data_IF_661480359320
#
_entry.id   IF_661480359320
#
_cell.length_a   1.000
_cell.length_b   1.000
_cell.length_c   1.000
_cell.angle_alpha   90.00
_cell.angle_beta   90.00
_cell.angle_gamma   90.00
#
_symmetry.space_group_name_H-M   'P 1'
#
loop_
_entity.id
_entity.type
_entity.pdbx_description
1 polymer ?
#
# COMPACT_ATOMS: atom_id res chain seq x y z
N UNK A 1 2.80 -11.64 12.79
CA UNK A 1 2.08 -10.42 12.70
C UNK A 1 0.93 -10.77 13.23
N UNK A 2 0.02 -10.15 13.94
CA UNK A 2 -1.51 -9.26 14.32
C UNK A 2 -1.62 -8.62 13.69
N UNK A 3 -3.14 -8.20 13.70
CA UNK A 3 -3.59 -7.07 13.35
C UNK A 3 -5.36 -7.13 13.07
N UNK A 4 -5.83 -5.99 13.37
CA UNK A 4 -7.39 -6.01 13.64
C UNK A 4 -7.36 -6.18 11.56
N UNK A 5 -8.75 -7.11 12.30
CA UNK A 5 -9.45 -7.28 10.61
C UNK A 5 -10.46 -5.72 10.15
N UNK A 6 -10.40 -4.79 10.88
CA UNK A 6 -10.57 -3.28 10.03
C UNK A 6 -9.79 -2.53 10.99
N UNK A 7 -9.21 -1.37 10.13
CA UNK A 7 -8.05 -0.64 10.89
C UNK A 7 -7.65 0.42 9.67
N UNK A 8 -7.22 1.14 10.46
CA UNK A 8 -6.35 2.39 8.99
C UNK A 8 -4.79 2.39 9.72
N UNK A 9 -4.29 3.36 9.37
CA UNK A 9 -2.94 3.85 9.59
C UNK A 9 -1.61 2.82 10.55
N UNK A 10 -1.70 1.86 10.18
CA UNK A 10 -1.20 0.79 11.47
C UNK A 10 -1.62 0.67 12.45
N UNK A 11 -3.03 0.88 13.30
CA UNK A 11 -3.09 1.21 14.29
C UNK A 11 -3.29 -0.47 14.99
N UNK A 12 -2.57 -0.68 15.96
CA UNK A 12 -2.58 -2.37 16.46
C UNK A 12 -1.84 -3.46 15.57
N UNK A 13 -1.22 -2.94 14.41
CA UNK A 13 -0.52 -4.06 14.45
C UNK A 13 0.73 -3.91 15.48
N UNK A 14 0.92 -6.09 15.36
CA UNK A 14 2.02 -5.97 16.65
C UNK A 14 2.58 -7.31 15.84
N UNK A 15 4.31 -7.04 15.69
CA UNK A 15 4.89 -8.49 15.73
C UNK A 15 4.81 -9.50 16.57
N UNK A 16 4.23 -10.81 17.01
CA UNK A 16 4.20 -11.63 17.52
C UNK A 16 5.58 -12.25 18.07
N UNK A 17 6.00 -13.02 19.31
CA UNK A 17 7.55 -13.46 19.17
C UNK A 17 7.18 -14.83 19.99
N UNK A 18 5.41 -15.32 19.97
CA UNK A 18 5.56 -16.83 20.70
C UNK A 18 3.84 -16.86 20.87
N UNK A 19 3.45 -18.23 21.59
CA UNK A 19 2.02 -18.02 22.17
C UNK A 19 1.92 -17.00 23.14
N UNK A 20 2.64 -16.91 24.10
CA UNK A 20 2.45 -15.66 25.21
C UNK A 20 1.82 -14.88 25.29
N UNK A 21 2.97 -14.03 23.87
CA UNK A 21 2.81 -13.16 23.27
C UNK A 21 1.39 -12.66 22.61
N UNK A 22 1.15 -13.90 21.60
CA UNK A 22 0.08 -13.62 21.09
C UNK A 22 -1.59 -13.70 22.22
N UNK A 23 -1.15 -14.68 22.93
CA UNK A 23 -2.56 -14.25 24.04
C UNK A 23 -2.50 -13.25 25.13
N UNK A 24 -1.12 -12.26 25.06
CA UNK A 24 -1.20 -11.06 25.99
C UNK A 24 -1.41 -10.00 25.27
N UNK A 25 -1.37 -10.28 23.86
CA UNK A 25 -1.68 -8.90 22.70
C UNK A 25 -3.41 -9.20 22.35
N UNK A 26 -3.92 -10.56 22.71
CA UNK A 26 -5.11 -10.52 21.95
C UNK A 26 -5.69 -10.04 23.58
N UNK A 27 -5.50 -10.11 24.63
CA UNK A 27 -6.20 -9.39 26.33
C UNK A 27 -5.89 -8.07 26.12
N UNK A 28 -4.56 -7.18 25.90
CA UNK A 28 -4.61 -6.20 26.06
C UNK A 28 -5.06 -4.74 25.33
N UNK A 29 -4.67 -5.45 23.57
CA UNK A 29 -4.76 -4.57 22.93
C UNK A 29 -5.90 -4.54 21.98
N UNK A 30 -6.61 -5.88 21.84
CA UNK A 30 -7.76 -6.12 20.94
C UNK A 30 -9.22 -6.12 22.13
N UNK A 31 -10.02 -5.58 21.94
CA UNK A 31 -11.28 -5.19 22.41
C UNK A 31 -11.96 -7.04 22.78
N UNK A 32 -12.76 -7.51 23.47
CA UNK A 32 -13.31 -8.87 23.31
C UNK A 32 -14.52 -8.43 22.18
N UNK A 33 -13.89 -9.93 21.29
CA UNK A 33 -15.29 -10.04 20.47
C UNK A 33 -14.26 -9.40 18.95
N UNK A 34 -13.25 -8.73 18.91
CA UNK A 34 -12.81 -8.13 17.85
C UNK A 34 -12.47 -9.18 16.93
N UNK A 35 -12.38 -9.36 15.69
CA UNK A 35 -11.66 -10.08 14.94
C UNK A 35 -10.62 -9.50 14.33
N UNK A 36 -9.51 -10.50 14.27
CA UNK A 36 -8.04 -10.25 14.36
C UNK A 36 -7.44 -10.97 13.17
N UNK A 37 -6.49 -10.92 12.24
CA UNK A 37 -6.16 -11.60 11.36
C UNK A 37 -4.31 -11.63 11.99
N UNK A 38 -3.92 -12.98 11.31
CA UNK A 38 -2.84 -13.58 12.08
C UNK A 38 -2.18 -13.60 11.04
N UNK A 39 -0.76 -12.86 10.38
CA UNK A 39 -0.34 -13.02 8.78
C UNK A 39 1.37 -13.87 9.40
N UNK A 40 1.83 -14.46 8.65
CA UNK A 40 3.51 -14.54 9.07
C UNK A 40 4.13 -13.14 8.51
N UNK A 41 4.98 -12.91 9.13
CA UNK A 41 5.94 -11.78 9.16
C UNK A 41 7.37 -11.69 8.28
N UNK A 42 6.59 -11.10 7.18
CA UNK A 42 7.81 -10.91 6.53
C UNK A 42 8.70 -9.74 6.81
N UNK A 43 9.67 -10.24 6.84
CA UNK A 43 10.72 -8.98 6.95
C UNK A 43 11.53 -8.28 5.58
N UNK A 44 11.71 -7.06 5.45
CA UNK A 44 11.70 -6.31 4.86
C UNK A 44 11.60 -4.69 4.24
N UNK A 45 11.71 -4.68 3.18
CA UNK A 45 11.54 -2.94 2.95
C UNK A 45 9.80 -2.70 2.29
N UNK A 46 9.16 -1.94 3.08
CA UNK A 46 8.01 -2.09 3.16
C UNK A 46 7.49 -0.34 2.06
N UNK A 47 6.96 -1.17 0.68
CA UNK A 47 6.48 -0.40 -0.47
C UNK A 47 5.20 -0.50 -0.56
N UNK A 48 5.01 0.60 -1.27
CA UNK A 48 2.95 0.82 -1.85
C UNK A 48 3.40 0.88 -3.25
N UNK A 49 1.90 0.40 -3.93
CA UNK A 49 1.97 0.86 -5.69
C UNK A 49 0.73 1.22 -5.60
N UNK A 50 0.47 2.76 -6.25
CA UNK A 50 -0.68 3.67 -6.18
C UNK A 50 -1.05 2.70 -8.21
N UNK A 51 -1.84 2.66 -7.94
CA UNK A 51 -2.71 2.04 -9.46
C UNK A 51 -4.15 2.81 -9.63
N UNK A 52 -4.59 3.03 -11.41
CA UNK A 52 -5.56 3.11 -11.72
C UNK A 52 -6.05 2.02 -11.82
N UNK A 53 -7.74 1.76 -11.96
CA UNK A 53 -8.46 0.83 -12.49
C UNK A 53 -9.99 1.30 -12.99
N UNK A 54 -10.34 0.39 -14.49
CA UNK A 54 -11.63 0.75 -14.94
C UNK A 54 -12.70 -0.62 -14.87
N UNK A 55 -12.42 -1.70 -13.73
CA UNK A 55 -13.20 -2.29 -13.29
C UNK A 55 -12.71 -3.99 -13.69
N UNK A 56 -11.80 -3.95 -14.76
CA UNK A 56 -10.90 -5.45 -15.06
C UNK A 56 -9.24 -4.94 -15.24
N UNK A 57 -9.11 -3.75 -15.94
CA UNK A 57 -7.54 -3.83 -15.74
C UNK A 57 -7.28 -2.65 -15.12
N UNK A 58 -6.04 -2.52 -14.45
CA UNK A 58 -5.33 -2.21 -13.69
C UNK A 58 -3.96 -1.54 -14.11
N UNK A 59 -3.43 -0.09 -14.48
CA UNK A 59 -2.08 0.62 -14.49
C UNK A 59 -1.35 1.17 -13.80
N UNK A 60 -0.46 1.12 -13.33
CA UNK A 60 0.24 1.40 -12.00
C UNK A 60 1.06 2.84 -12.27
N UNK A 61 0.89 3.84 -11.45
CA UNK A 61 0.93 5.08 -11.37
C UNK A 61 2.45 5.19 -10.74
N UNK A 62 2.45 4.78 -9.72
CA UNK A 62 3.93 4.80 -9.01
C UNK A 62 4.20 3.55 -7.71
N UNK A 63 5.11 3.31 -7.73
CA UNK A 63 6.06 2.77 -6.69
C UNK A 63 6.42 3.47 -5.74
N UNK A 64 5.88 3.49 -4.12
CA UNK A 64 6.36 4.39 -3.24
C UNK A 64 6.53 3.55 -2.39
N UNK A 65 7.96 4.09 -1.57
CA UNK A 65 8.50 3.55 -0.14
C UNK A 65 7.57 4.20 1.35
N UNK A 66 7.27 3.02 1.68
CA UNK A 66 6.62 3.51 2.95
C UNK A 66 7.39 3.30 4.15
N UNK A 67 7.75 3.93 5.19
CA UNK A 67 8.52 4.25 6.47
C UNK A 67 7.71 3.91 7.77
N UNK A 68 7.13 2.92 8.01
CA UNK A 68 6.57 2.17 9.15
C UNK A 68 7.71 1.67 10.01
N UNK A 69 7.17 2.54 11.89
CA UNK A 69 7.67 1.58 12.69
C UNK A 69 7.01 0.50 13.49
N UNK A 70 7.62 -0.47 13.58
CA UNK A 70 7.04 -2.04 14.27
C UNK A 70 7.40 -2.36 15.99
N UNK A 71 8.12 -1.54 16.38
CA UNK A 71 8.91 -1.41 17.56
C UNK A 71 8.15 -1.96 18.60
N UNK A 72 7.34 -0.42 18.82
CA UNK A 72 6.12 -0.33 19.93
C UNK A 72 5.32 -1.46 20.17
N UNK A 73 3.93 -1.31 20.95
CA UNK A 73 2.99 -2.10 20.99
C UNK A 73 1.57 -1.63 19.86
N UNK A 74 2.45 -0.72 19.20
CA UNK A 74 1.10 -0.16 17.93
C UNK A 74 2.11 0.24 16.82
N UNK A 75 1.78 -0.19 15.92
CA UNK A 75 2.18 0.07 14.36
C UNK A 75 2.27 1.63 14.12
N UNK A 76 3.13 2.06 13.53
CA UNK A 76 3.38 3.57 13.24
C UNK A 76 3.78 3.95 11.84
N UNK A 77 2.96 4.72 11.22
CA UNK A 77 3.34 4.95 9.87
C UNK A 77 4.25 6.56 9.97
N UNK A 78 5.19 6.40 9.67
CA UNK A 78 6.28 7.70 10.10
C UNK A 78 6.39 8.62 8.30
N UNK A 79 6.13 8.35 7.56
CA UNK A 79 6.37 8.96 6.14
C UNK A 79 6.74 7.84 5.42
N UNK A 80 7.09 8.76 3.95
CA UNK A 80 7.15 7.78 2.77
C UNK A 80 8.07 8.10 1.67
N UNK A 81 8.29 8.28 0.65
CA UNK A 81 9.01 8.87 -0.20
C UNK A 81 8.01 8.01 -2.03
N UNK A 82 7.98 9.39 -2.68
CA UNK A 82 7.09 9.41 -3.62
C UNK A 82 7.90 9.59 -5.46
N UNK A 83 8.06 9.07 -6.36
CA UNK A 83 8.48 7.72 -6.70
C UNK A 83 9.22 7.58 -5.59
N UNK A 84 9.48 5.62 -5.22
CA UNK A 84 10.67 4.94 -4.75
C UNK A 84 11.50 3.81 -5.94
N UNK A 85 12.37 4.59 -6.19
CA UNK A 85 13.13 3.82 -7.26
C UNK A 85 13.96 2.73 -6.72
N UNK A 86 13.45 1.34 -7.47
CA UNK A 86 14.05 0.03 -6.86
C UNK A 86 14.68 -1.09 -8.13
N UNK A 87 15.31 -1.47 -7.74
CA UNK A 87 15.50 -2.71 -8.98
C UNK A 87 14.41 -3.51 -8.98
N UNK A 88 13.69 -3.48 -7.86
CA UNK A 88 12.33 -4.30 -7.47
C UNK A 88 10.66 -3.80 -8.35
N UNK A 89 11.30 -2.38 -9.14
CA UNK A 89 10.09 -1.52 -9.48
C UNK A 89 8.92 -2.48 -10.47
N UNK A 90 9.25 -3.23 -11.59
CA UNK A 90 8.83 -3.86 -12.54
C UNK A 90 8.04 -5.23 -11.47
N UNK A 91 8.74 -5.70 -11.15
CA UNK A 91 8.23 -7.01 -10.08
C UNK A 91 6.84 -6.51 -9.35
N UNK A 92 7.01 -5.60 -8.33
CA UNK A 92 6.08 -4.55 -7.27
C UNK A 92 4.88 -4.44 -8.40
N UNK A 93 4.94 -3.83 -9.37
CA UNK A 93 4.12 -3.48 -10.40
C UNK A 93 3.24 -4.28 -10.81
N UNK A 94 3.80 -5.56 -11.23
CA UNK A 94 3.63 -6.69 -11.89
C UNK A 94 2.26 -7.69 -10.71
N UNK A 95 2.92 -7.53 -9.57
CA UNK A 95 2.80 -8.22 -7.96
C UNK A 95 1.31 -7.31 -7.81
N UNK A 96 1.23 -6.03 -8.01
CA UNK A 96 -0.08 -5.36 -7.96
C UNK A 96 -1.11 -5.31 -8.28
N UNK A 97 -0.87 -4.96 -9.95
CA UNK A 97 -1.42 -5.57 -10.91
C UNK A 97 -2.70 -6.58 -10.79
N UNK A 98 -1.61 -7.81 -10.55
CA UNK A 98 -2.39 -9.13 -10.30
C UNK A 98 -3.15 -8.96 -10.07
N UNK A 99 -2.62 -8.87 -7.91
CA UNK A 99 -3.86 -8.78 -7.15
C UNK A 99 -4.84 -7.76 -7.31
N UNK A 100 -4.57 -6.83 -8.28
CA UNK A 100 -5.69 -5.78 -8.20
C UNK A 100 -6.81 -6.65 -9.00
N UNK A 101 -6.43 -7.01 -10.39
CA UNK A 101 -7.00 -7.99 -11.42
C UNK A 101 -7.73 -8.82 -10.67
N UNK A 102 -7.41 -9.77 -9.71
CA UNK A 102 -7.98 -10.58 -9.37
C UNK A 102 -9.08 -10.19 -8.45
N UNK A 103 -9.92 -9.23 -8.43
CA UNK A 103 -10.89 -8.72 -7.76
C UNK A 103 -11.82 -8.19 -8.99
N UNK A 104 -12.60 -8.43 -9.17
CA UNK A 104 -13.71 -8.10 -10.39
C UNK A 104 -14.15 -6.91 -10.08
N UNK A 105 -13.83 -5.43 -10.66
CA UNK A 105 -15.37 -4.45 -10.65
C UNK A 105 -14.54 -3.71 -9.51
N UNK A 106 -13.02 -3.28 -9.64
CA UNK A 106 -12.65 -2.21 -8.84
C UNK A 106 -12.27 -1.40 -9.87
N UNK A 107 -12.55 -0.26 -9.24
CA UNK A 107 -12.62 1.25 -10.56
C UNK A 107 -12.19 2.33 -9.56
N UNK A 108 -11.70 3.36 -10.25
CA UNK A 108 -10.38 4.23 -9.78
C UNK A 108 -9.32 3.88 -8.78
N UNK A 109 -8.88 4.86 -7.47
CA UNK A 109 -7.40 4.63 -7.78
C UNK A 109 -7.66 3.38 -6.86
N UNK A 110 -6.61 2.63 -6.12
CA UNK A 110 -6.37 1.32 -5.14
C UNK A 110 -5.31 1.85 -5.16
N UNK A 111 -4.61 1.64 -3.60
CA UNK A 111 -3.23 1.41 -3.27
C UNK A 111 -3.16 -0.13 -2.76
N UNK A 112 -1.84 -0.47 -3.22
CA UNK A 112 -1.87 -2.04 -2.76
C UNK A 112 -0.20 -1.82 -1.91
N UNK A 113 -0.45 -2.07 -0.82
CA UNK A 113 0.82 -2.37 -0.04
C UNK A 113 1.10 -3.55 -0.30
N UNK A 114 2.86 -3.68 -0.14
CA UNK A 114 3.27 -4.81 -0.59
C UNK A 114 5.05 -4.65 0.32
N UNK A 115 5.53 -5.74 0.61
CA UNK A 115 6.89 -5.75 1.28
C UNK A 115 7.74 -6.81 0.01
N UNK A 116 9.31 -5.63 -0.04
CA UNK A 116 10.34 -6.71 -0.44
C UNK A 116 11.10 -7.50 0.15
N UNK A 117 11.11 -8.63 -0.16
CA UNK A 117 12.15 -9.68 1.14
C UNK A 117 13.41 -9.34 0.88
N UNK A 118 13.70 -9.14 2.49
CA UNK A 118 15.27 -9.20 2.75
C UNK A 118 16.01 -11.03 2.81
N UNK A 119 14.93 -11.81 2.72
CA UNK A 119 15.18 -13.07 2.77
C UNK A 119 16.68 -13.21 1.92
N UNK A 120 17.89 -13.90 1.66
CA UNK A 120 18.37 -13.94 0.36
C UNK A 120 18.36 -15.42 -0.12
N UNK A 121 17.41 -16.26 0.73
CA UNK A 121 16.94 -17.39 0.29
C UNK A 121 15.97 -17.25 -0.90
N UNK A 122 15.10 -16.18 -0.79
CA UNK A 122 13.97 -16.11 -1.54
C UNK A 122 14.02 -15.16 -2.52
N UNK A 123 15.04 -15.36 -3.79
CA UNK A 123 15.59 -14.49 -4.44
C UNK A 123 14.35 -13.31 -4.81
N UNK A 124 14.12 -12.52 -4.70
CA UNK A 124 13.18 -11.27 -5.28
C UNK A 124 11.57 -11.53 -5.14
N UNK A 125 11.43 -12.06 -3.69
CA UNK A 125 10.24 -12.14 -3.61
C UNK A 125 9.09 -10.51 -2.84
N UNK A 126 8.27 -10.21 -3.64
CA UNK A 126 7.52 -9.16 -3.58
C UNK A 126 6.10 -10.02 -3.20
N UNK A 127 5.66 -9.46 -1.63
CA UNK A 127 4.82 -10.25 -1.27
C UNK A 127 3.77 -8.56 -0.94
N UNK A 128 2.24 -9.10 -1.15
CA UNK A 128 1.23 -8.08 -1.14
C UNK A 128 0.40 -8.46 0.46
N UNK A 129 0.77 -7.39 1.13
CA UNK A 129 0.06 -7.32 2.20
C UNK A 129 -1.33 -6.85 2.63
N UNK A 130 -1.69 -5.92 1.82
CA UNK A 130 -3.26 -5.28 1.49
C UNK A 130 -3.74 -4.44 0.23
N UNK A 131 -4.66 -4.73 -0.06
CA UNK A 131 -5.55 -3.90 -1.19
C UNK A 131 -6.58 -2.90 -0.61
N UNK A 132 -5.97 -1.45 -0.94
CA UNK A 132 -7.14 -0.22 -0.10
C UNK A 132 -7.80 0.20 -1.65
N UNK A 133 -8.53 -0.56 -1.83
CA UNK A 133 -9.25 0.39 -3.06
C UNK A 133 -10.47 2.08 -2.79
N UNK A 134 -9.10 2.98 -2.31
CA UNK A 134 -9.50 4.01 -1.90
C UNK A 134 -8.38 4.74 -2.39
N UNK A 135 -8.54 6.02 -2.28
CA UNK A 135 -7.14 7.00 -2.19
C UNK A 135 -6.10 6.62 -0.86
N UNK A 136 -4.99 6.58 -1.10
CA UNK A 136 -3.78 6.21 0.12
C UNK A 136 -3.11 7.33 0.41
N UNK A 137 -2.14 7.53 1.19
CA UNK A 137 -1.56 8.84 1.60
C UNK A 137 -0.29 9.37 0.50
N UNK A 138 0.20 8.14 -0.36
CA UNK A 138 1.04 8.58 -1.20
C UNK A 138 0.13 9.32 -1.96
N UNK A 139 -1.28 9.64 -2.62
CA UNK A 139 -2.26 10.47 -2.98
C UNK A 139 -1.24 11.85 -2.96
N UNK A 140 -1.27 12.40 -1.59
CA UNK A 140 -1.22 13.70 -1.30
C UNK A 140 0.20 14.21 -1.71
N UNK A 141 1.20 13.22 -2.38
CA UNK A 141 2.24 13.38 -2.94
C UNK A 141 2.43 13.63 -4.95
N UNK A 142 1.31 12.24 -5.09
CA UNK A 142 1.25 12.12 -6.48
C UNK A 142 0.81 13.22 -7.16
N UNK A 143 -0.51 14.09 -6.57
CA UNK A 143 -1.23 14.95 -7.03
C UNK A 143 0.04 16.23 -7.81
N UNK A 144 0.80 16.69 -6.85
CA UNK A 144 1.90 17.24 -6.78
C UNK A 144 2.72 17.06 -7.99
N UNK A 145 3.12 15.80 -8.52
CA UNK A 145 4.37 15.19 -9.24
C UNK A 145 3.51 14.64 -10.79
N UNK A 146 2.41 14.46 -10.73
CA UNK A 146 1.77 13.46 -11.96
C UNK A 146 1.24 14.82 -12.73
N UNK A 147 1.56 14.57 -14.16
CA UNK A 147 1.74 15.57 -15.03
C UNK A 147 -0.06 15.45 -15.38
N UNK A 148 -0.57 14.46 -14.80
CA UNK A 148 -2.09 14.25 -15.21
C UNK A 148 -2.66 14.51 -13.87
N UNK A 149 -4.38 15.00 -13.90
CA UNK A 149 -5.30 15.40 -13.28
C UNK A 149 -5.69 13.71 -12.76
N UNK A 150 -5.30 13.19 -11.38
CA UNK A 150 -5.57 11.61 -11.19
C UNK A 150 -7.17 12.04 -10.99
N UNK A 151 -7.67 12.67 -10.31
CA UNK A 151 -9.04 12.67 -9.76
C UNK A 151 -10.18 12.79 -11.41
N UNK A 152 -9.64 13.62 -11.97
CA UNK A 152 -10.51 13.82 -13.30
C UNK A 152 -10.26 12.60 -14.36
N UNK A 153 -9.04 11.97 -13.91
CA UNK A 153 -8.88 11.35 -14.82
C UNK A 153 -9.69 9.71 -14.40
N UNK A 154 -10.03 9.37 -13.34
CA UNK A 154 -10.86 8.16 -12.59
C UNK A 154 -12.28 8.63 -13.40
N UNK A 155 -12.90 9.91 -13.36
CA UNK A 155 -13.99 10.11 -13.46
C UNK A 155 -14.14 9.63 -15.31
N UNK A 156 -13.13 9.88 -15.88
CA UNK A 156 -13.04 9.94 -17.43
C UNK A 156 -13.09 8.39 -17.84
N UNK A 157 -12.17 7.63 -16.61
CA UNK A 157 -12.27 6.01 -16.80
C UNK A 157 -13.66 5.61 -16.55
N UNK A 158 -14.32 6.01 -15.22
CA UNK A 158 -15.39 5.34 -14.87
C UNK A 158 -16.79 5.86 -16.50
N UNK A 159 -16.71 7.14 -17.06
CA UNK A 159 -17.76 7.40 -18.00
C UNK A 159 -17.28 6.86 -19.25
N UNK A 160 -16.06 6.48 -19.22
CA UNK A 160 -15.79 5.79 -19.98
C UNK A 160 -15.49 6.50 -21.49
N UNK A 161 -14.61 8.07 -21.24
CA UNK A 161 -14.10 8.74 -22.39
C UNK A 161 -12.98 8.91 -22.65
N UNK A 162 -12.25 7.99 -21.77
CA UNK A 162 -10.67 7.66 -21.86
C UNK A 162 -10.71 6.10 -21.64
N UNK A 163 -10.07 5.24 -22.79
CA UNK A 163 -9.28 3.88 -22.59
C UNK A 163 -8.13 4.02 -21.73
N UNK A 164 -7.92 2.67 -20.87
CA UNK A 164 -6.95 3.14 -19.46
C UNK A 164 -5.80 2.74 -19.98
N UNK A 165 -5.55 2.07 -21.49
CA UNK A 165 -4.02 1.59 -22.33
C UNK A 165 -3.68 3.66 -22.32
N UNK A 166 -4.34 3.54 -23.15
CA UNK A 166 -4.29 5.30 -23.77
C UNK A 166 -3.84 6.51 -22.82
N UNK A 167 -4.53 6.04 -21.21
CA UNK A 167 -4.28 6.51 -19.70
C UNK A 167 -3.13 6.52 -20.04
N UNK A 168 -2.73 5.10 -19.55
CA UNK A 168 -1.47 4.95 -19.09
C UNK A 168 0.01 5.06 -20.12
N UNK A 169 -0.05 5.59 -20.94
CA UNK A 169 0.61 6.18 -22.05
C UNK A 169 1.29 7.55 -21.35
N UNK A 170 -0.06 8.24 -20.85
CA UNK A 170 -0.09 9.60 -20.93
C UNK A 170 0.55 10.04 -19.56
N UNK A 171 0.73 9.04 -18.30
CA UNK A 171 1.34 9.44 -17.12
C UNK A 171 2.68 9.03 -17.13
N UNK A 172 2.97 10.52 -16.39
CA UNK A 172 4.48 10.69 -15.76
C UNK A 172 4.26 11.40 -14.87
N UNK A 173 5.75 11.42 -13.82
CA UNK A 173 5.91 11.76 -12.74
C UNK A 173 7.12 13.09 -12.84
N UNK A 174 7.01 14.15 -12.75
CA UNK A 174 7.50 15.18 -12.18
C UNK A 174 8.63 15.68 -11.40
N UNK A 175 9.49 15.07 -11.02
CA UNK A 175 10.08 15.21 -9.33
C UNK A 175 9.84 13.96 -8.35
N UNK A 176 10.54 13.95 -7.18
CA UNK A 176 10.71 13.25 -6.28
C UNK A 176 9.86 14.03 -4.77
N UNK A 177 8.90 13.40 -4.06
CA UNK A 177 8.30 14.02 -2.80
C UNK A 177 8.87 12.87 -1.46
N UNK A 178 9.38 13.57 -0.73
CA UNK A 178 9.59 12.77 0.76
C UNK A 178 8.39 13.32 1.86
N UNK A 179 7.97 12.58 2.65
CA UNK A 179 7.01 13.21 3.67
C UNK A 179 7.38 12.37 4.86
N UNK A 180 6.94 13.26 5.89
CA UNK A 180 7.00 12.60 7.39
C UNK A 180 5.78 13.04 7.47
N UNK A 181 5.21 12.12 8.83
CA UNK A 181 3.74 12.21 9.58
C UNK A 181 4.08 13.32 10.14
N UNK A 182 3.51 14.79 10.17
CA UNK A 182 4.35 15.31 11.06
C UNK A 182 3.43 14.80 12.65
N UNK A 183 4.41 14.63 13.92
CA UNK A 183 4.27 14.10 15.02
C UNK A 183 2.94 14.86 15.54
N UNK A 184 2.16 14.55 16.49
CA UNK A 184 0.56 14.83 16.87
C UNK A 184 0.95 15.97 17.59
N UNK A 185 0.56 17.58 16.95
CA UNK A 185 0.25 18.58 17.76
C UNK A 185 -1.67 18.19 17.68
N UNK A 186 -2.23 17.65 18.37
CA UNK A 186 -3.65 17.32 18.03
C UNK A 186 -4.09 17.90 19.38
#
# INVERSE_FOLDING_TARGET
IIKPLVGVDCENIKIINGIDDLDYSLEKIFLPGSRVIVQEFIEGTDISVSLLCDGSTAIPISLNKQIIDLTGDKGTYLGGQIPFESKFKDLAFRTAIKAVESIDGLKGFVGVDLVISNDEKDIEDVYVLEINSRFTTPYTGLKKIANINIGSSIIDLIDKNIDIKDLNEKIDLNGKIEFKKSGDNL
#
